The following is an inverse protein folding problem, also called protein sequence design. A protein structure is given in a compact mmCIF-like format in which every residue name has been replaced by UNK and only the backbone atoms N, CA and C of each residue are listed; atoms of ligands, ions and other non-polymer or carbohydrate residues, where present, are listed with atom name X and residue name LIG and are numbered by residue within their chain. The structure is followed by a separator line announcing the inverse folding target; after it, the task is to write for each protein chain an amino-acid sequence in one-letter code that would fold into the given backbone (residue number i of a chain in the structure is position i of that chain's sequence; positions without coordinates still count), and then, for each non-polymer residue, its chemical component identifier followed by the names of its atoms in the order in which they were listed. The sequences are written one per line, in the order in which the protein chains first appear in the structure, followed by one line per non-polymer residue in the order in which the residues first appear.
data_IF_301107307807
#
_entry.id   IF_301107307807
#
_cell.length_a   1.000
_cell.length_b   1.000
_cell.length_c   1.000
_cell.angle_alpha   90.00
_cell.angle_beta   90.00
_cell.angle_gamma   90.00
#
_symmetry.space_group_name_H-M   'P 1'
#
loop_
_entity.id
_entity.type
_entity.pdbx_description
1 polymer ?
#
# COMPACT_ATOMS: atom_id res chain seq x y z
N UNK A 1 -4.76 7.25 -8.08
CA UNK A 1 -5.20 8.68 -7.34
C UNK A 1 -3.79 9.35 -7.87
N UNK A 2 -4.20 10.91 -8.68
CA UNK A 2 -3.13 11.90 -8.39
C UNK A 2 -3.07 12.67 -7.33
N UNK A 3 -1.87 13.13 -7.18
CA UNK A 3 -1.41 13.83 -6.33
C UNK A 3 -1.89 15.02 -6.58
N UNK A 4 -3.03 16.37 -5.87
CA UNK A 4 -3.15 17.16 -6.44
C UNK A 4 -2.88 18.32 -5.26
N UNK A 5 -1.82 18.90 -5.74
CA UNK A 5 -0.60 19.85 -5.10
C UNK A 5 -1.18 20.95 -5.32
N UNK A 6 -1.33 22.01 -4.68
CA UNK A 6 -1.87 23.23 -4.65
C UNK A 6 -0.77 24.18 -4.08
N UNK A 7 0.30 23.64 -3.65
CA UNK A 7 1.44 24.26 -3.49
C UNK A 7 2.28 25.23 -4.43
N UNK A 8 1.84 26.77 -4.23
CA UNK A 8 2.28 27.97 -4.71
C UNK A 8 3.89 28.20 -4.85
N UNK A 9 4.47 28.32 -5.54
CA UNK A 9 5.81 29.46 -5.13
C UNK A 9 5.51 30.67 -4.24
N UNK A 10 6.79 30.57 -3.03
CA UNK A 10 6.05 32.15 -2.29
C UNK A 10 7.46 32.22 -1.44
N UNK A 11 7.50 33.43 -1.25
CA UNK A 11 8.72 34.20 -0.30
C UNK A 11 8.06 33.98 1.20
N UNK A 12 8.77 33.44 2.28
CA UNK A 12 8.80 33.43 3.68
C UNK A 12 9.32 34.59 4.28
N UNK A 13 8.96 34.93 4.56
CA UNK A 13 9.03 36.31 5.90
C UNK A 13 9.14 36.41 7.27
N UNK A 14 10.24 36.20 7.87
CA UNK A 14 10.29 36.02 9.34
C UNK A 14 9.63 37.16 10.08
N UNK A 15 8.74 36.91 10.84
CA UNK A 15 8.20 38.27 11.92
C UNK A 15 7.58 39.07 10.99
N UNK A 16 6.68 40.33 11.61
CA UNK A 16 5.99 41.61 10.80
C UNK A 16 6.64 42.27 10.34
N UNK A 17 6.89 42.21 9.22
CA UNK A 17 8.04 43.41 8.11
C UNK A 17 9.44 42.50 8.15
N UNK A 18 9.86 41.31 8.65
CA UNK A 18 10.98 40.97 8.84
C UNK A 18 11.94 40.43 7.71
N UNK A 19 13.03 39.75 7.61
CA UNK A 19 14.11 39.08 6.97
C UNK A 19 13.21 38.35 5.83
N UNK A 20 13.37 38.33 4.89
CA UNK A 20 13.20 36.87 4.00
C UNK A 20 13.99 35.92 4.09
N UNK A 21 13.52 35.11 4.45
CA UNK A 21 14.00 33.40 4.49
C UNK A 21 14.45 32.99 3.68
N UNK A 22 13.32 32.59 2.73
CA UNK A 22 13.45 31.82 1.64
C UNK A 22 12.41 32.32 0.46
N UNK A 23 12.68 31.56 -0.54
CA UNK A 23 11.44 32.30 -1.60
C UNK A 23 12.22 31.63 -3.07
N UNK A 24 10.90 31.88 -3.85
CA UNK A 24 11.59 31.15 -5.27
C UNK A 24 12.13 32.09 -5.94
N UNK A 25 12.74 31.95 -6.82
CA UNK A 25 13.64 32.73 -7.70
C UNK A 25 12.69 33.69 -9.13
N UNK A 26 11.67 32.84 -9.33
CA UNK A 26 10.38 34.04 -9.61
C UNK A 26 10.44 34.93 -9.46
N UNK A 27 10.31 35.69 -8.09
CA UNK A 27 10.38 36.13 -7.25
C UNK A 27 11.14 37.16 -6.90
N UNK A 28 12.28 36.94 -7.95
CA UNK A 28 13.58 38.07 -8.43
C UNK A 28 14.23 37.95 -7.31
N UNK A 29 14.40 36.85 -6.22
CA UNK A 29 14.91 37.39 -4.82
C UNK A 29 16.10 36.17 -5.34
N UNK A 30 17.58 36.15 -4.85
CA UNK A 30 18.64 35.68 -4.41
C UNK A 30 18.57 34.80 -3.22
N UNK A 31 17.77 34.21 -3.03
CA UNK A 31 17.73 33.40 -1.58
C UNK A 31 18.14 31.78 -1.75
N UNK A 32 18.82 31.27 -1.28
CA UNK A 32 19.36 29.91 -1.69
C UNK A 32 18.57 28.61 -1.27
N UNK A 33 17.13 29.06 -0.87
CA UNK A 33 16.03 27.83 -0.29
C UNK A 33 15.37 28.52 -0.88
N UNK A 34 14.19 27.49 -1.67
CA UNK A 34 12.80 27.83 -2.15
C UNK A 34 11.33 27.53 -1.02
N UNK A 35 10.66 28.45 -0.75
CA UNK A 35 9.12 28.18 -0.80
C UNK A 35 8.64 27.88 -1.39
N UNK A 36 7.55 27.00 -0.82
CA UNK A 36 6.33 27.17 -1.85
C UNK A 36 5.19 26.92 -0.34
N UNK A 37 3.74 27.59 -0.45
CA UNK A 37 2.71 27.47 0.59
C UNK A 37 1.64 26.90 -0.47
N UNK A 38 0.49 26.24 0.42
CA UNK A 38 -0.72 26.23 -0.07
C UNK A 38 -1.13 24.48 0.42
N UNK A 39 -1.76 23.81 -0.02
CA UNK A 39 -3.04 22.70 0.39
C UNK A 39 -2.30 21.78 -0.89
N UNK A 40 -1.80 20.55 0.15
CA UNK A 40 -1.81 18.95 -0.51
C UNK A 40 -2.91 18.15 -0.23
N UNK A 41 -3.31 17.57 -1.47
CA UNK A 41 -3.86 15.77 -0.87
C UNK A 41 -3.56 14.98 -0.98
N UNK A 42 -2.47 14.35 -0.52
CA UNK A 42 -1.29 13.24 -0.68
C UNK A 42 -2.49 12.27 -0.59
N UNK A 43 -2.16 11.28 -1.41
CA UNK A 43 -2.58 9.67 -1.95
C UNK A 43 -2.51 9.26 -0.19
N UNK A 44 -3.78 8.42 0.09
CA UNK A 44 -3.72 7.61 1.52
C UNK A 44 -2.98 8.48 2.79
N UNK A 45 -3.28 9.81 2.59
CA UNK A 45 -2.80 10.15 3.61
C UNK A 45 -3.65 12.14 3.92
N UNK A 46 -3.63 12.15 5.17
CA UNK A 46 -4.26 13.45 5.71
C UNK A 46 -3.91 14.53 4.67
N UNK A 47 -5.21 15.29 4.06
CA UNK A 47 -5.03 16.93 3.66
C UNK A 47 -4.56 17.54 4.58
N UNK A 48 -3.33 18.45 4.14
CA UNK A 48 -2.73 19.60 4.80
C UNK A 48 -2.76 20.80 4.50
N UNK A 49 -2.61 21.56 4.76
CA UNK A 49 -2.22 23.30 4.66
C UNK A 49 -1.12 23.31 5.34
N UNK A 50 -0.28 24.12 4.62
CA UNK A 50 1.10 24.12 4.86
C UNK A 50 2.11 24.54 4.22
N UNK A 51 3.76 24.78 4.53
CA UNK A 51 4.45 24.87 3.34
C UNK A 51 5.82 24.36 3.26
N UNK A 52 6.33 24.12 2.42
CA UNK A 52 7.64 23.31 2.31
C UNK A 52 8.84 23.82 1.85
N UNK A 53 10.05 24.11 2.29
CA UNK A 53 11.14 24.22 2.06
C UNK A 53 11.79 23.45 1.72
N UNK A 54 12.61 23.85 0.57
CA UNK A 54 13.75 23.08 -0.39
C UNK A 54 14.88 23.83 -0.24
N UNK A 55 15.61 22.91 0.07
CA UNK A 55 17.75 23.31 0.84
C UNK A 55 18.19 22.51 -0.74
N UNK A 56 18.79 23.06 -1.98
CA UNK A 56 19.59 22.40 -2.86
C UNK A 56 20.57 21.46 -2.46
N UNK A 57 20.72 20.57 -3.14
CA UNK A 57 21.74 19.86 -2.48
C UNK A 57 22.76 20.18 -3.91
N UNK A 58 24.72 19.64 -3.72
CA UNK A 58 25.17 19.90 -4.76
C UNK A 58 24.59 19.02 -6.04
N UNK A 59 24.93 19.85 -7.47
CA UNK A 59 24.52 19.57 -8.13
C UNK A 59 25.06 18.06 -8.85
N UNK A 60 24.39 17.31 -8.69
CA UNK A 60 24.24 15.94 -9.09
C UNK A 60 24.79 15.10 -8.08
N UNK A 61 24.60 15.64 -6.88
CA UNK A 61 25.18 15.27 -5.34
C UNK A 61 26.60 14.32 -5.95
N UNK A 62 27.67 15.04 -6.95
CA UNK A 62 29.19 14.08 -7.22
C UNK A 62 29.59 14.40 -6.01
N UNK A 63 29.55 15.88 -5.20
CA UNK A 63 30.69 16.40 -4.60
C UNK A 63 30.41 14.91 -2.71
N UNK A 64 28.72 14.81 -3.12
CA UNK A 64 28.14 14.28 -1.93
C UNK A 64 28.62 12.92 -1.97
N UNK A 65 28.70 12.38 -3.17
CA UNK A 65 29.08 10.51 -3.38
C UNK A 65 30.95 10.39 -3.28
N UNK A 66 32.00 11.42 -4.07
CA UNK A 66 33.34 11.68 -3.30
C UNK A 66 33.86 12.03 -2.31
N UNK A 67 32.87 12.47 -1.26
CA UNK A 67 33.10 12.02 -0.05
C UNK A 67 32.55 11.33 0.75
N UNK A 68 31.95 9.80 0.33
CA UNK A 68 31.47 8.72 0.86
C UNK A 68 30.12 9.27 2.10
N UNK A 69 29.40 10.49 1.79
CA UNK A 69 27.99 10.87 1.78
C UNK A 69 26.66 10.22 1.00
N UNK A 70 27.09 9.31 0.17
CA UNK A 70 26.26 9.26 -0.87
C UNK A 70 25.41 9.84 -1.40
N UNK A 71 24.12 9.66 -2.54
CA UNK A 71 23.49 10.51 -2.90
C UNK A 71 21.77 10.01 -2.20
N UNK A 72 21.43 11.27 -2.13
CA UNK A 72 19.81 11.21 -1.72
C UNK A 72 18.50 10.89 -3.02
N UNK A 73 17.60 10.39 -2.65
CA UNK A 73 16.73 10.01 -4.30
C UNK A 73 15.56 10.21 -3.27
N UNK A 74 14.90 10.90 -3.92
CA UNK A 74 13.31 10.43 -4.30
C UNK A 74 12.34 9.94 -5.07
N UNK A 75 11.40 8.67 -5.08
CA UNK A 75 10.49 8.43 -5.63
C UNK A 75 9.55 9.10 -6.92
N UNK A 76 9.86 8.98 -8.00
CA UNK A 76 9.13 9.98 -8.89
C UNK A 76 7.83 9.40 -9.05
N UNK A 77 6.63 9.26 -9.23
CA UNK A 77 5.72 8.89 -9.42
C UNK A 77 4.79 8.79 -10.99
N UNK A 78 5.65 9.81 -11.74
CA UNK A 78 5.13 9.95 -13.30
C UNK A 78 6.80 9.09 -13.76
N UNK A 79 7.54 8.68 -13.41
CA UNK A 79 8.60 8.03 -14.37
C UNK A 79 8.49 6.39 -13.45
N UNK A 80 8.09 6.40 -12.21
CA UNK A 80 8.26 5.28 -11.31
C UNK A 80 9.57 4.79 -11.51
N UNK A 81 10.66 5.79 -11.18
CA UNK A 81 11.81 5.96 -11.11
C UNK A 81 12.53 6.53 -9.62
N UNK A 82 13.82 6.13 -9.06
CA UNK A 82 14.16 7.26 -7.92
C UNK A 82 14.86 8.34 -8.40
N UNK A 83 14.64 9.68 -8.62
CA UNK A 83 15.09 11.04 -9.20
C UNK A 83 16.37 11.13 -7.73
N UNK A 84 16.81 11.76 -8.30
CA UNK A 84 17.96 12.60 -7.37
C UNK A 84 17.41 13.97 -6.61
N UNK A 85 17.12 14.19 -5.32
CA UNK A 85 16.23 14.73 -4.09
C UNK A 85 16.79 15.80 -3.88
N UNK A 86 16.76 16.68 -3.48
CA UNK A 86 16.70 17.92 -2.60
C UNK A 86 15.90 17.46 -1.72
N UNK A 87 17.09 18.42 -0.53
CA UNK A 87 16.68 18.00 0.68
C UNK A 87 14.99 19.26 1.31
N UNK A 88 14.06 18.26 1.43
CA UNK A 88 12.98 19.58 1.84
C UNK A 88 12.39 19.21 3.04
N UNK A 89 12.00 20.21 3.52
CA UNK A 89 11.09 19.91 4.77
C UNK A 89 9.54 20.73 4.67
N UNK A 90 9.13 20.03 4.93
CA UNK A 90 7.60 19.78 5.02
C UNK A 90 6.77 20.40 6.25
N UNK A 91 6.40 21.47 6.74
CA UNK A 91 5.91 21.99 7.54
C UNK A 91 4.08 21.83 7.87
N UNK A 92 3.40 21.27 8.50
CA UNK A 92 1.88 21.29 8.01
C UNK A 92 1.25 21.88 9.40
N UNK A 93 0.58 22.93 9.08
CA UNK A 93 -0.50 23.68 9.91
C UNK A 93 -1.58 22.85 10.65
N UNK A 94 -1.40 22.87 12.17
CA UNK A 94 -2.82 22.32 12.96
C UNK A 94 -3.90 22.75 12.20
N UNK A 95 -5.01 21.67 11.77
CA UNK A 95 -6.17 21.61 11.19
C UNK A 95 -6.97 22.09 12.33
N UNK A 96 -8.07 23.00 11.64
CA UNK A 96 -9.23 23.35 12.71
C UNK A 96 -8.45 24.68 13.20
N UNK A 97 -7.11 24.95 13.72
CA UNK A 97 -6.56 25.52 14.60
C UNK A 97 -5.76 26.73 13.93
N UNK A 98 -6.29 26.98 12.25
CA UNK A 98 -5.46 28.02 12.10
C UNK A 98 -6.04 29.07 11.75
N UNK A 99 -6.06 30.35 11.38
CA UNK A 99 -6.34 31.45 10.24
C UNK A 99 -5.56 32.06 9.50
N UNK A 100 -6.70 31.91 8.61
CA UNK A 100 -5.45 33.19 7.24
C UNK A 100 -6.18 34.25 6.94
N UNK A 101 -5.41 35.21 6.96
CA UNK A 101 -5.83 36.66 6.17
C UNK A 101 -4.82 36.89 4.96
N UNK A 102 -5.67 37.00 4.05
CA UNK A 102 -5.29 37.41 2.52
C UNK A 102 -5.36 39.14 2.20
N UNK A 103 -4.08 39.64 2.53
CA UNK A 103 -3.74 41.20 1.88
C UNK A 103 -3.28 41.24 0.35
N UNK A 104 -3.46 42.94 0.25
CA UNK A 104 -2.36 43.45 -0.86
C UNK A 104 -1.46 42.93 -0.15
N UNK A 105 0.29 43.13 -0.67
CA UNK A 105 1.28 43.41 -0.35
C UNK A 105 1.83 44.48 0.68
N UNK A 106 2.16 44.89 1.54
CA UNK A 106 2.72 45.72 2.24
C UNK A 106 3.42 47.02 1.58
N UNK A 107 3.66 47.88 1.64
CA UNK A 107 4.80 48.77 0.56
C UNK A 107 6.23 48.11 1.33
N UNK A 108 6.17 48.10 2.80
CA UNK A 108 7.38 47.76 3.31
C UNK A 108 7.70 46.19 3.24
N UNK A 109 6.78 45.75 2.91
CA UNK A 109 7.43 44.39 1.99
C UNK A 109 7.91 44.82 0.14
N UNK A 110 7.02 45.21 0.06
CA UNK A 110 7.72 45.23 -1.50
C UNK A 110 9.12 45.88 -1.50
N UNK A 111 9.38 46.57 -0.88
CA UNK A 111 10.97 47.52 -0.91
C UNK A 111 12.04 46.17 -0.82
N UNK A 112 11.76 44.92 -0.42
CA UNK A 112 12.62 43.60 -0.59
C UNK A 112 12.51 43.00 -1.59
N UNK A 113 11.85 42.94 -2.63
CA UNK A 113 11.58 42.79 -3.41
C UNK A 113 12.43 43.51 -4.86
N UNK A 114 13.14 43.93 -5.20
CA UNK A 114 13.24 45.07 -6.19
C UNK A 114 12.98 44.91 -7.07
N UNK A 115 12.87 43.47 -7.75
CA UNK A 115 12.75 43.32 -9.66
C UNK A 115 10.90 43.12 -9.35
N UNK A 116 10.19 42.97 -8.79
CA UNK A 116 8.74 42.19 -8.83
C UNK A 116 8.60 43.80 -9.39
N UNK A 117 7.63 43.49 -10.68
CA UNK A 117 6.96 44.61 -11.02
C UNK A 117 5.52 44.66 -11.12
N UNK A 118 5.31 43.38 -11.42
CA UNK A 118 3.54 43.00 -11.01
C UNK A 118 3.19 42.92 -9.85
N UNK A 119 2.15 43.70 -8.98
CA UNK A 119 1.81 43.11 -7.34
C UNK A 119 0.71 42.80 -7.37
N UNK A 120 -0.59 42.59 -8.84
CA UNK A 120 -1.49 42.32 -8.47
C UNK A 120 -1.79 40.78 -8.68
N UNK A 121 -0.73 40.07 -9.45
CA UNK A 121 -0.66 38.72 -9.40
C UNK A 121 0.11 38.47 -8.52
N UNK A 122 0.14 39.15 -7.34
CA UNK A 122 0.44 38.92 -5.52
C UNK A 122 0.06 38.93 -4.14
N UNK A 123 -0.29 37.90 -3.49
CA UNK A 123 -1.15 37.95 -2.25
C UNK A 123 -0.07 38.01 -1.04
N UNK A 124 -0.58 39.05 0.05
CA UNK A 124 0.52 38.70 1.18
C UNK A 124 -0.64 37.74 2.25
N UNK A 125 0.05 36.50 2.56
CA UNK A 125 -0.48 35.65 3.27
C UNK A 125 -0.14 35.72 4.77
N UNK A 126 -1.46 35.77 5.79
CA UNK A 126 -0.62 35.69 6.94
C UNK A 126 -1.16 34.60 7.52
N UNK A 127 -1.01 33.78 7.79
CA UNK A 127 -1.55 31.91 8.42
C UNK A 127 -0.92 32.38 10.17
N UNK A 128 -2.07 32.21 10.83
CA UNK A 128 -1.98 32.23 12.73
C UNK A 128 -2.68 31.11 13.12
N UNK A 129 -1.92 30.48 14.30
CA UNK A 129 -1.96 29.07 14.69
C UNK A 129 -2.52 29.80 15.89
N UNK A 130 -3.85 29.19 16.30
CA UNK A 130 -4.46 29.22 17.39
C UNK A 130 -4.25 28.22 18.68
N UNK A 131 -4.70 28.40 20.05
CA UNK A 131 -4.68 27.87 21.09
C UNK A 131 -3.48 27.17 21.37
N UNK A 132 -2.31 27.87 21.59
CA UNK A 132 -0.56 27.13 21.67
C UNK A 132 -0.67 26.02 20.82
N UNK A 133 -1.35 26.12 19.66
CA UNK A 133 -1.31 24.70 18.61
C UNK A 133 0.46 24.63 18.11
N UNK A 134 1.18 23.53 17.72
CA UNK A 134 2.50 23.49 16.71
C UNK A 134 2.03 23.60 15.91
N UNK A 135 2.51 23.53 14.65
CA UNK A 135 2.76 22.84 13.15
C UNK A 135 3.69 21.70 13.58
N UNK A 136 3.27 20.81 12.66
CA UNK A 136 4.20 19.63 12.62
C UNK A 136 5.30 19.72 11.26
N UNK A 137 7.02 19.59 11.89
CA UNK A 137 7.51 19.06 10.98
C UNK A 137 7.82 17.54 10.17
N UNK A 138 7.89 17.72 8.96
CA UNK A 138 8.36 16.55 8.47
C UNK A 138 9.58 16.49 7.82
N UNK A 139 10.72 15.77 8.02
CA UNK A 139 12.07 15.70 7.25
C UNK A 139 13.06 16.65 8.00
N UNK A 140 12.99 17.30 9.09
CA UNK A 140 13.76 18.22 9.55
C UNK A 140 14.86 17.81 10.79
N UNK A 141 15.40 16.32 10.66
CA UNK A 141 15.74 15.65 11.05
C UNK A 141 16.63 14.75 10.57
N UNK A 142 16.66 14.82 9.30
CA UNK A 142 17.51 13.88 8.38
C UNK A 142 18.62 14.59 7.95
N UNK A 143 19.51 13.80 8.04
CA UNK A 143 20.84 14.61 7.65
C UNK A 143 21.21 15.18 5.94
N UNK A 144 21.69 16.45 6.20
CA UNK A 144 22.09 17.50 5.15
C UNK A 144 23.03 17.46 5.29
N UNK A 145 23.53 17.12 3.95
CA UNK A 145 24.99 17.72 3.70
C UNK A 145 25.36 18.26 1.77
N UNK A 146 26.34 19.00 1.85
CA UNK A 146 26.47 20.05 0.76
C UNK A 146 27.78 20.71 0.95
N UNK A 147 28.85 19.52 1.09
CA UNK A 147 30.10 20.57 1.22
C UNK A 147 30.71 21.73 0.35
N UNK A 148 29.78 21.97 -0.84
CA UNK A 148 30.01 23.09 -1.87
C UNK A 148 29.59 24.28 -1.29
N UNK A 149 28.24 24.17 -0.73
CA UNK A 149 27.92 25.31 0.56
C UNK A 149 27.65 25.01 1.74
N UNK A 150 28.91 25.54 2.29
CA UNK A 150 28.71 25.24 3.80
C UNK A 150 27.69 26.36 4.50
N UNK A 151 27.54 27.45 4.19
CA UNK A 151 27.08 28.36 4.84
C UNK A 151 25.11 27.28 4.55
N UNK A 152 24.98 27.17 3.45
CA UNK A 152 23.27 26.06 3.98
C UNK A 152 22.98 24.94 4.39
N UNK A 153 24.70 24.26 4.57
CA UNK A 153 24.96 23.11 5.64
C UNK A 153 24.98 23.59 6.96
N UNK A 154 25.54 24.66 7.33
CA UNK A 154 25.50 25.44 8.62
C UNK A 154 23.94 25.78 9.07
N UNK A 155 22.74 25.99 8.54
CA UNK A 155 21.65 26.57 8.29
C UNK A 155 20.95 25.16 8.71
N UNK A 156 21.20 23.87 8.27
CA UNK A 156 20.56 23.38 8.26
C UNK A 156 20.62 22.23 9.71
N UNK A 157 22.07 22.12 9.51
CA UNK A 157 22.86 20.84 10.82
C UNK A 157 23.19 21.49 11.80
N UNK A 158 23.66 22.79 11.60
CA UNK A 158 24.68 23.23 13.02
C UNK A 158 24.12 24.76 13.69
N UNK A 159 22.62 25.35 13.71
CA UNK A 159 22.20 25.95 14.15
C UNK A 159 22.60 27.48 13.84
N UNK A 160 23.43 27.32 12.05
CA UNK A 160 23.23 28.82 11.68
C UNK A 160 22.18 29.39 11.47
N UNK A 161 22.64 30.56 10.55
CA UNK A 161 21.31 31.77 10.70
C UNK A 161 21.33 32.38 9.57
N UNK A 162 20.36 32.28 8.94
CA UNK A 162 19.72 33.25 7.85
C UNK A 162 19.24 34.23 8.47
N UNK A 163 20.31 35.49 8.02
CA UNK A 163 20.01 36.79 8.67
C UNK A 163 19.69 36.95 9.44
N UNK A 164 20.43 36.14 10.84
CA UNK A 164 19.97 36.58 12.26
C UNK A 164 19.34 35.18 12.92
N UNK A 165 18.19 35.15 11.89
CA UNK A 165 17.41 34.44 11.77
C UNK A 165 17.64 32.52 12.37
N UNK A 166 17.83 31.63 13.19
CA UNK A 166 17.70 30.11 12.97
C UNK A 166 16.45 29.40 12.22
N UNK A 167 17.29 28.36 11.88
CA UNK A 167 15.63 27.72 11.40
C UNK A 167 14.88 27.08 11.95
N UNK A 168 15.09 26.84 13.42
CA UNK A 168 13.99 26.53 14.56
C UNK A 168 13.53 27.73 14.79
N UNK A 169 14.00 28.83 14.57
CA UNK A 169 13.07 30.13 15.14
C UNK A 169 12.08 30.41 13.74
N UNK A 170 12.15 29.67 12.73
CA UNK A 170 11.18 30.25 11.68
C UNK A 170 10.59 29.23 11.66
N UNK A 171 10.44 27.72 11.82
CA UNK A 171 9.68 26.48 12.37
C UNK A 171 8.79 26.94 13.33
N UNK A 172 9.30 27.41 14.20
CA UNK A 172 8.23 27.40 15.74
C UNK A 172 7.54 28.66 15.99
N UNK A 173 7.44 29.48 14.57
CA UNK A 173 6.67 31.02 14.72
C UNK A 173 5.55 30.29 14.76
N UNK A 174 4.35 31.53 15.21
CA UNK A 174 2.82 31.36 15.90
C UNK A 174 2.01 31.66 14.39
N UNK A 175 2.90 32.79 14.02
CA UNK A 175 2.32 33.74 12.77
C UNK A 175 3.10 33.82 11.75
N UNK A 176 2.93 33.07 10.71
CA UNK A 176 3.69 32.98 9.25
C UNK A 176 3.21 34.32 8.33
N UNK A 177 4.27 34.63 7.55
CA UNK A 177 3.73 35.56 6.36
C UNK A 177 4.59 35.34 5.45
N UNK A 178 3.96 34.80 4.36
CA UNK A 178 4.10 34.71 2.74
C UNK A 178 3.25 35.85 1.63
N UNK A 179 4.64 36.16 0.98
CA UNK A 179 4.39 36.67 -0.38
C UNK A 179 4.05 35.58 -1.26
N UNK A 180 2.88 35.32 -1.99
CA UNK A 180 2.61 34.26 -3.17
C UNK A 180 2.22 34.81 -3.90
N UNK A 181 2.36 33.81 -5.37
CA UNK A 181 2.64 34.09 -6.47
C UNK A 181 1.38 34.02 -6.77
N UNK A 182 -0.29 34.41 -6.74
CA UNK A 182 -1.41 34.64 -6.68
C UNK A 182 -2.00 35.73 -6.20
N UNK A 183 -3.41 36.21 -7.51
CA UNK A 183 -4.23 36.91 -6.89
C UNK A 183 -5.10 36.74 -5.86
N UNK A 184 -4.93 38.05 -5.25
CA UNK A 184 -6.07 37.83 -3.21
C UNK A 184 -7.46 36.55 -3.67
N UNK A 185 -7.93 36.60 -4.95
CA UNK A 185 -9.32 36.10 -5.16
C UNK A 185 -8.84 34.97 -5.20
N UNK A 186 -7.85 34.36 -6.21
CA UNK A 186 -7.42 32.88 -6.44
C UNK A 186 -6.87 32.70 -4.79
N UNK A 187 -6.09 33.13 -4.38
CA UNK A 187 -5.33 32.58 -3.03
C UNK A 187 -5.96 32.25 -2.23
N UNK A 188 -7.37 33.18 -1.69
CA UNK A 188 -8.67 33.50 -0.66
C UNK A 188 -9.46 31.50 -1.06
N UNK A 189 -9.54 31.37 -2.89
CA UNK A 189 -10.31 30.13 -2.78
C UNK A 189 -9.66 28.91 -2.31
N UNK A 190 -8.23 29.34 -2.60
CA UNK A 190 -7.44 27.83 -2.68
C UNK A 190 -6.76 27.11 -1.18
N UNK A 191 -5.92 28.66 -0.62
CA UNK A 191 -5.13 28.76 0.10
C UNK A 191 -5.84 28.80 1.85
N UNK A 192 -5.53 27.65 2.48
CA UNK A 192 -6.48 27.79 4.33
C UNK A 192 -6.88 25.78 4.22
N UNK A 193 -7.06 26.11 5.71
CA UNK A 193 -7.48 24.84 6.31
C UNK A 193 -9.10 24.45 6.62
N UNK A 194 -10.18 25.64 6.03
CA UNK A 194 -11.33 25.54 5.62
C UNK A 194 -11.65 24.48 4.16
N UNK A 195 -10.49 24.96 3.74
CA UNK A 195 -10.77 24.43 2.12
C UNK A 195 -10.26 22.98 2.08
N UNK A 196 -10.41 22.26 2.70
CA UNK A 196 -9.21 20.85 2.95
C UNK A 196 -10.21 19.72 2.83
N UNK A 197 -10.21 18.86 2.15
CA UNK A 197 -11.09 17.68 2.43
C UNK A 197 -11.34 17.26 3.93
N UNK A 198 -12.20 16.12 3.89
CA UNK A 198 -12.34 15.54 5.85
C UNK A 198 -10.78 14.95 5.64
N UNK A 199 -10.62 14.74 6.74
CA UNK A 199 -9.23 13.32 7.00
C UNK A 199 -9.22 12.24 6.12
N UNK A 200 -8.51 11.74 6.29
CA UNK A 200 -8.49 10.44 5.30
C UNK A 200 -8.92 9.48 6.27
N UNK A 201 -9.01 8.55 5.37
CA UNK A 201 -9.73 7.40 5.92
C UNK A 201 -9.44 6.13 4.99
N UNK A 202 -9.32 4.82 5.40
CA UNK A 202 -9.24 3.64 4.88
C UNK A 202 -10.84 3.06 4.21
N UNK A 203 -11.49 3.82 4.86
CA UNK A 203 -13.20 3.57 5.29
C UNK A 203 -13.40 1.71 6.26
N UNK A 204 -12.18 0.91 6.57
CA UNK A 204 -12.18 -0.09 7.46
C UNK A 204 -13.08 0.13 8.37
N UNK A 205 -14.29 -0.18 9.06
CA UNK A 205 -14.81 -0.32 10.36
C UNK A 205 -13.67 -1.23 11.12
N UNK A 206 -14.19 -1.30 12.66
CA UNK A 206 -13.48 -2.47 13.37
C UNK A 206 -13.60 -3.78 13.02
N UNK A 207 -12.36 -4.30 12.81
CA UNK A 207 -12.19 -5.66 12.87
C UNK A 207 -13.03 -7.08 12.97
N UNK A 208 -13.70 -7.56 12.27
CA UNK A 208 -15.10 -8.28 12.67
C UNK A 208 -14.03 -9.51 12.87
N UNK A 209 -14.97 -10.11 14.12
CA UNK A 209 -14.48 -11.58 14.41
C UNK A 209 -14.78 -12.86 13.93
N UNK A 210 -15.72 -12.73 12.33
CA UNK A 210 -15.65 -13.82 11.94
C UNK A 210 -15.37 -13.72 10.76
N UNK A 211 -15.32 -14.72 9.55
CA UNK A 211 -14.70 -14.92 8.37
C UNK A 211 -16.10 -14.15 7.52
N UNK A 212 -17.71 -14.48 7.68
CA UNK A 212 -18.37 -13.66 6.69
C UNK A 212 -18.63 -12.24 6.65
N UNK A 213 -18.47 -11.82 8.03
CA UNK A 213 -18.20 -10.29 8.23
C UNK A 213 -16.94 -9.84 7.57
N UNK A 214 -16.12 -10.80 7.50
CA UNK A 214 -15.10 -10.10 7.17
C UNK A 214 -14.88 -9.94 5.60
N UNK A 215 -15.44 -11.42 5.01
CA UNK A 215 -15.93 -11.02 3.56
C UNK A 215 -16.55 -9.87 2.96
N UNK A 216 -18.01 -9.67 3.74
CA UNK A 216 -18.68 -8.53 3.66
C UNK A 216 -18.10 -7.19 3.85
N UNK A 217 -16.97 -7.36 4.45
CA UNK A 217 -16.31 -5.48 4.75
C UNK A 217 -15.80 -5.54 4.19
N UNK A 218 -14.79 -6.59 3.29
CA UNK A 218 -13.43 -6.40 1.99
C UNK A 218 -14.64 -6.15 0.92
N UNK A 219 -15.70 -6.77 0.70
CA UNK A 219 -16.85 -6.85 -0.67
C UNK A 219 -17.38 -5.71 -0.74
N UNK A 220 -17.37 -4.61 0.65
CA UNK A 220 -18.17 -3.17 0.88
C UNK A 220 -17.07 -2.18 0.33
N UNK A 221 -15.88 -2.48 0.79
CA UNK A 221 -14.18 -1.53 0.40
C UNK A 221 -13.43 -2.02 -0.47
N UNK A 222 -14.30 -3.09 -1.41
CA UNK A 222 -12.96 -3.38 -2.87
C UNK A 222 -12.58 -1.84 -3.44
N UNK A 223 -12.23 -0.75 -2.85
CA UNK A 223 -11.44 0.58 -3.05
C UNK A 223 -10.29 0.64 -4.06
N UNK A 224 -10.05 1.30 -4.80
CA UNK A 224 -8.93 1.17 -5.83
C UNK A 224 -7.87 0.93 -4.82
N UNK A 225 -7.31 0.45 -5.74
CA UNK A 225 -5.45 0.37 -5.63
C UNK A 225 -4.68 1.49 -4.75
N UNK A 226 -5.01 1.23 -3.36
CA UNK A 226 -3.91 2.52 -2.51
C UNK A 226 -2.39 1.79 -3.03
N UNK A 227 -1.84 3.06 -3.37
CA UNK A 227 -0.43 3.34 -3.71
C UNK A 227 0.67 2.61 -2.53
N UNK A 228 1.85 2.16 -2.68
CA UNK A 228 2.73 1.68 -2.05
C UNK A 228 2.70 2.83 -0.92
N UNK A 229 2.49 3.09 0.52
CA UNK A 229 2.61 3.96 1.61
C UNK A 229 3.80 3.94 2.58
N UNK A 230 4.68 4.25 2.90
CA UNK A 230 5.99 3.63 3.71
C UNK A 230 5.95 4.79 4.92
N UNK A 231 4.79 5.85 5.39
CA UNK A 231 4.73 6.55 6.94
C UNK A 231 3.07 6.87 6.47
N UNK A 232 2.46 6.37 8.14
CA UNK A 232 1.45 7.11 8.20
C UNK A 232 0.97 8.15 9.42
N UNK A 233 -0.18 8.58 8.63
CA UNK A 233 -0.62 10.16 9.57
C UNK A 233 -0.88 9.63 11.02
N UNK A 234 -1.68 8.61 11.18
CA UNK A 234 -2.26 7.59 12.66
C UNK A 234 -1.79 6.42 12.56
N UNK A 235 -1.63 6.04 14.37
CA UNK A 235 -1.24 4.22 14.67
C UNK A 235 -2.61 3.46 14.02
N UNK A 236 -3.93 4.28 13.72
CA UNK A 236 -4.90 3.27 13.21
C UNK A 236 -4.92 3.27 11.65
N UNK A 237 -4.01 4.07 11.35
CA UNK A 237 -3.96 3.61 9.53
C UNK A 237 -2.96 3.02 8.82
N UNK A 238 -2.03 2.90 9.79
CA UNK A 238 -0.65 2.15 10.03
C UNK A 238 -1.44 0.18 9.86
N UNK A 239 -1.80 0.44 11.30
CA UNK A 239 -2.58 -0.96 11.49
C UNK A 239 -3.62 -1.40 10.64
N UNK A 240 -4.56 -0.90 9.85
CA UNK A 240 -5.38 -1.01 9.32
C UNK A 240 -4.95 -0.95 7.73
N UNK A 241 -3.73 -0.47 7.36
CA UNK A 241 -2.67 -0.79 6.37
C UNK A 241 -2.37 -2.01 6.26
N UNK A 242 -1.40 -2.75 7.36
CA UNK A 242 -0.77 -3.84 7.70
C UNK A 242 -2.11 -5.03 7.81
N UNK A 243 -2.79 -4.99 8.74
CA UNK A 243 -4.10 -6.17 8.80
C UNK A 243 -5.04 -5.96 7.49
N UNK A 244 -5.46 -5.07 6.61
CA UNK A 244 -6.11 -5.69 5.98
C UNK A 244 -5.57 -6.15 4.58
N UNK A 245 -4.34 -6.10 4.55
CA UNK A 245 -3.63 -6.77 3.54
C UNK A 245 -3.34 -7.38 3.58
N UNK A 246 -2.95 -8.29 5.24
CA UNK A 246 -2.56 -10.21 5.33
C UNK A 246 -4.50 -10.58 4.86
N UNK A 247 -5.30 -9.99 5.62
CA UNK A 247 -6.82 -10.46 5.60
C UNK A 247 -7.06 -10.54 4.00
N UNK A 248 -7.17 -9.45 3.15
CA UNK A 248 -7.66 -10.08 1.53
C UNK A 248 -6.81 -10.55 1.13
N UNK A 249 -5.22 -10.82 1.19
CA UNK A 249 -4.79 -11.92 0.90
C UNK A 249 -5.28 -13.30 1.20
N UNK A 250 -5.45 -13.41 2.42
CA UNK A 250 -5.77 -14.80 2.74
C UNK A 250 -7.09 -14.89 2.32
N UNK A 251 -8.34 -14.21 3.02
CA UNK A 251 -9.64 -14.31 2.39
C UNK A 251 -9.93 -14.86 0.74
N UNK A 252 -8.78 -14.10 -0.27
CA UNK A 252 -9.13 -14.47 -1.70
C UNK A 252 -8.42 -15.48 -1.84
N UNK A 253 -7.43 -16.48 -1.05
CA UNK A 253 -6.77 -17.91 -0.84
C UNK A 253 -8.40 -18.43 -0.46
N UNK A 254 -8.69 -18.10 0.59
CA UNK A 254 -9.77 -19.25 1.51
C UNK A 254 -11.40 -19.12 0.49
N UNK A 255 -11.40 -17.91 -0.56
CA UNK A 255 -12.60 -18.10 -1.31
C UNK A 255 -12.27 -18.88 -2.81
N UNK A 256 -11.05 -18.79 -2.74
CA UNK A 256 -10.57 -20.08 -3.79
C UNK A 256 -11.07 -21.25 -3.75
N UNK A 257 -10.77 -21.69 -1.71
CA UNK A 257 -11.10 -22.80 -1.28
C UNK A 257 -12.33 -23.08 -1.25
N UNK A 258 -13.01 -22.39 -1.35
CA UNK A 258 -14.68 -22.91 -0.76
C UNK A 258 -15.39 -23.29 -2.34
N UNK A 259 -14.37 -22.58 -3.48
CA UNK A 259 -14.74 -22.73 -4.69
C UNK A 259 -14.48 -24.09 -4.99
N UNK A 260 -13.45 -24.04 -4.82
CA UNK A 260 -12.78 -25.89 -5.06
C UNK A 260 -13.68 -27.38 -4.32
N UNK A 261 -13.77 -26.45 -2.88
CA UNK A 261 -14.27 -27.76 -1.91
C UNK A 261 -16.01 -27.59 -2.67
N UNK A 262 -16.68 -26.87 -3.47
CA UNK A 262 -17.95 -26.91 -4.27
C UNK A 262 -17.64 -27.78 -5.14
N UNK A 263 -16.60 -28.08 -6.15
CA UNK A 263 -16.48 -28.48 -7.53
C UNK A 263 -16.86 -30.00 -7.19
N UNK A 264 -16.90 -31.04 -8.20
CA UNK A 264 -17.08 -31.91 -8.01
C UNK A 264 -16.23 -32.66 -9.07
N UNK A 265 -14.98 -33.47 -8.38
CA UNK A 265 -14.46 -34.21 -9.56
C UNK A 265 -14.63 -35.69 -9.59
N UNK A 266 -14.27 -36.18 -11.19
CA UNK A 266 -14.08 -37.75 -11.20
C UNK A 266 -12.97 -38.20 -10.11
N UNK A 267 -13.03 -39.35 -9.56
CA UNK A 267 -11.83 -39.71 -9.19
C UNK A 267 -11.78 -41.53 -8.88
N UNK A 268 -10.80 -42.13 -8.93
CA UNK A 268 -10.79 -43.23 -8.64
C UNK A 268 -9.63 -43.80 -7.73
N UNK A 269 -9.85 -45.19 -7.23
CA UNK A 269 -8.62 -46.03 -6.21
C UNK A 269 -7.55 -46.68 -7.17
N UNK A 270 -6.30 -46.75 -6.91
CA UNK A 270 -5.31 -47.07 -7.20
C UNK A 270 -4.72 -47.80 -5.70
N UNK A 271 -5.26 -49.58 -5.96
CA UNK A 271 -4.87 -50.31 -4.87
C UNK A 271 -4.80 -51.59 -5.38
N UNK A 272 -3.91 -52.30 -4.94
CA UNK A 272 -3.84 -54.12 -5.29
C UNK A 272 -5.46 -54.70 -5.00
N UNK A 273 -5.95 -55.54 -5.62
CA UNK A 273 -7.33 -56.27 -5.28
C UNK A 273 -7.66 -56.59 -3.61
N UNK A 274 -7.61 -56.54 -2.97
CA UNK A 274 -7.68 -56.44 -1.91
C UNK A 274 -8.80 -55.71 -0.81
N UNK A 275 -9.83 -55.87 0.04
CA UNK A 275 -10.92 -55.40 0.93
C UNK A 275 -10.01 -54.24 1.60
N UNK A 276 -10.17 -52.91 1.46
CA UNK A 276 -9.62 -52.05 2.06
C UNK A 276 -10.35 -52.06 3.73
N UNK A 277 -9.43 -52.49 4.60
CA UNK A 277 -10.26 -52.30 6.31
C UNK A 277 -10.38 -50.97 6.33
N UNK A 278 -11.80 -50.45 7.42
CA UNK A 278 -11.40 -49.05 8.15
C UNK A 278 -10.49 -48.98 8.80
N UNK A 279 -9.79 -47.89 8.68
CA UNK A 279 -8.12 -46.68 9.16
C UNK A 279 -7.06 -46.99 8.28
N UNK A 280 -7.49 -48.62 7.44
CA UNK A 280 -5.84 -48.42 6.78
C UNK A 280 -6.32 -47.22 5.40
N UNK A 281 -4.66 -47.10 5.01
CA UNK A 281 -4.77 -46.05 3.99
C UNK A 281 -5.00 -46.57 2.18
N UNK A 282 -5.44 -45.74 1.74
CA UNK A 282 -5.29 -45.52 -0.10
C UNK A 282 -4.97 -44.88 -0.32
N UNK A 283 -4.84 -45.09 -2.22
CA UNK A 283 -4.35 -43.93 -2.68
C UNK A 283 -5.80 -44.10 -4.11
N UNK A 284 -6.05 -41.87 -3.76
CA UNK A 284 -6.79 -41.96 -4.66
C UNK A 284 -6.45 -41.01 -5.92
N UNK A 285 -6.95 -41.75 -7.00
CA UNK A 285 -6.44 -40.87 -8.42
C UNK A 285 -7.68 -39.59 -8.58
N UNK A 286 -7.25 -38.14 -8.45
CA UNK A 286 -7.93 -37.74 -9.17
C UNK A 286 -7.53 -36.83 -10.74
N UNK A 287 -8.15 -37.46 -11.71
CA UNK A 287 -8.04 -36.85 -12.87
C UNK A 287 -7.99 -35.26 -12.85
N UNK A 288 -7.62 -34.36 -13.52
CA UNK A 288 -7.70 -32.75 -13.03
C UNK A 288 -7.26 -32.30 -14.77
N UNK A 289 -8.44 -32.12 -15.71
CA UNK A 289 -8.19 -31.68 -16.41
C UNK A 289 -7.56 -30.32 -16.31
N UNK A 290 -6.52 -30.00 -17.54
CA UNK A 290 -5.81 -28.72 -17.58
C UNK A 290 -6.57 -27.47 -17.46
N UNK A 291 -7.97 -27.27 -17.85
CA UNK A 291 -9.15 -26.18 -17.66
C UNK A 291 -9.06 -25.56 -16.34
N UNK A 292 -9.58 -27.12 -15.58
CA UNK A 292 -9.55 -27.12 -14.02
C UNK A 292 -8.24 -26.53 -13.70
N UNK A 293 -7.22 -27.10 -13.65
CA UNK A 293 -5.63 -26.34 -13.09
C UNK A 293 -5.59 -25.15 -13.90
N UNK A 294 -5.83 -24.82 -14.89
CA UNK A 294 -5.38 -23.45 -15.60
C UNK A 294 -6.14 -22.46 -14.80
N UNK A 295 -7.85 -22.77 -14.78
CA UNK A 295 -8.67 -21.59 -13.87
C UNK A 295 -8.30 -21.07 -12.05
N UNK A 296 -7.51 -22.35 -11.44
CA UNK A 296 -7.48 -22.03 -9.92
C UNK A 296 -5.64 -21.88 -9.90
N UNK A 297 -4.96 -21.98 -10.52
CA UNK A 297 -3.51 -21.74 -11.14
C UNK A 297 -3.16 -20.79 -10.25
N UNK A 298 -3.33 -19.62 -9.74
CA UNK A 298 -2.82 -19.02 -8.86
C UNK A 298 -3.09 -18.67 -7.70
N UNK A 299 -4.54 -19.42 -6.93
CA UNK A 299 -4.60 -20.08 -5.62
C UNK A 299 -3.82 -21.45 -5.51
N UNK A 300 -3.68 -22.08 -6.35
CA UNK A 300 -3.49 -23.41 -5.80
C UNK A 300 -2.37 -23.67 -5.52
N UNK A 301 -1.15 -23.42 -5.92
CA UNK A 301 -0.03 -23.24 -5.26
C UNK A 301 -0.10 -22.98 -3.71
N UNK A 302 -0.70 -21.78 -3.20
CA UNK A 302 -1.00 -21.57 -2.15
C UNK A 302 -1.64 -22.28 -1.15
N UNK A 303 -2.53 -23.16 -1.56
CA UNK A 303 -3.31 -24.26 -0.86
C UNK A 303 -2.66 -25.13 -0.58
N UNK A 304 -2.04 -25.49 -1.44
CA UNK A 304 -1.20 -26.58 -1.73
C UNK A 304 0.50 -26.91 -0.97
N UNK A 305 0.52 -25.40 -0.51
CA UNK A 305 1.43 -25.26 1.01
C UNK A 305 1.40 -26.19 2.41
N UNK A 306 -0.06 -26.74 2.40
CA UNK A 306 -0.52 -27.43 3.56
C UNK A 306 -1.24 -28.18 2.69
N UNK A 307 -0.68 -29.70 2.40
CA UNK A 307 -1.01 -30.73 1.56
C UNK A 307 -2.05 -31.60 2.25
N UNK A 308 -2.69 -31.39 3.70
CA UNK A 308 -3.61 -32.14 4.04
C UNK A 308 -5.38 -31.25 3.82
N UNK A 309 -5.85 -32.62 3.43
CA UNK A 309 -7.44 -32.22 3.00
C UNK A 309 -8.50 -33.18 3.58
N UNK A 310 -9.46 -32.31 3.17
CA UNK A 310 -10.78 -33.20 3.33
C UNK A 310 -11.30 -33.59 2.30
N UNK A 311 -11.89 -35.08 1.97
CA UNK A 311 -12.24 -35.26 0.94
C UNK A 311 -13.83 -36.07 0.90
N UNK A 312 -14.62 -35.38 0.30
CA UNK A 312 -15.85 -35.58 0.16
C UNK A 312 -16.29 -36.32 -0.69
N UNK A 313 -16.80 -37.33 -0.50
CA UNK A 313 -17.32 -38.45 -1.43
C UNK A 313 -18.76 -38.70 -1.59
N UNK A 314 -19.31 -38.32 -2.74
CA UNK A 314 -20.79 -38.00 -2.73
C UNK A 314 -21.57 -39.30 -3.66
N UNK A 315 -21.09 -40.26 -4.38
CA UNK A 315 -21.10 -41.06 -4.73
C UNK A 315 -21.12 -42.51 -3.70
N UNK A 316 -21.51 -42.51 -2.42
CA UNK A 316 -21.13 -43.59 -1.74
C UNK A 316 -22.05 -44.45 -1.66
N UNK A 317 -22.03 -46.04 -2.22
CA UNK A 317 -22.79 -46.86 -1.61
C UNK A 317 -23.37 -47.17 -0.16
N UNK A 318 -24.45 -46.45 -0.18
CA UNK A 318 -25.25 -47.02 1.31
C UNK A 318 -26.55 -47.15 0.92
N UNK A 319 -26.89 -48.57 1.45
CA UNK A 319 -28.40 -48.56 1.57
C UNK A 319 -29.13 -47.59 1.68
N UNK A 320 -29.13 -46.70 2.28
CA UNK A 320 -29.71 -45.37 2.97
C UNK A 320 -28.79 -44.32 2.90
N UNK A 321 -29.76 -43.77 1.47
CA UNK A 321 -29.07 -42.58 0.89
C UNK A 321 -29.39 -41.01 1.55
N UNK A 322 -28.00 -40.67 2.46
CA UNK A 322 -27.95 -39.16 2.90
C UNK A 322 -27.18 -38.80 2.79
N UNK A 323 -26.18 -39.61 3.29
CA UNK A 323 -25.03 -39.24 4.29
C UNK A 323 -23.54 -39.32 3.05
N UNK A 324 -22.93 -37.92 2.96
CA UNK A 324 -21.69 -38.02 2.62
C UNK A 324 -20.31 -38.32 3.08
N UNK A 325 -19.42 -39.41 2.19
CA UNK A 325 -18.42 -39.53 3.54
C UNK A 325 -17.26 -38.51 3.34
N UNK A 326 -17.01 -38.00 4.81
CA UNK A 326 -15.47 -37.20 4.49
C UNK A 326 -14.22 -37.86 5.20
N UNK A 327 -13.27 -38.39 4.32
CA UNK A 327 -12.25 -38.62 4.99
C UNK A 327 -10.93 -37.29 4.63
N UNK A 328 -10.29 -38.02 5.98
CA UNK A 328 -8.55 -36.95 5.76
C UNK A 328 -7.54 -38.06 4.84
N UNK A 329 -7.41 -36.89 4.04
CA UNK A 329 -6.16 -36.93 3.00
C UNK A 329 -5.22 -36.11 3.02
N UNK A 330 -3.40 -37.05 2.19
CA UNK A 330 -2.64 -36.02 2.25
C UNK A 330 -2.69 -35.71 0.58
N UNK A 331 -1.86 -34.80 0.20
CA UNK A 331 -1.82 -35.16 -1.11
C UNK A 331 -0.17 -35.39 -1.57
N UNK A 332 -0.07 -36.10 -2.40
CA UNK A 332 1.66 -36.44 -2.42
C UNK A 332 2.20 -35.98 -3.68
N UNK A 333 3.36 -35.61 -3.28
CA UNK A 333 4.32 -34.96 -4.46
C UNK A 333 4.58 -36.10 -5.22
N UNK A 334 4.83 -35.32 -6.75
CA UNK A 334 5.09 -36.50 -7.82
C UNK A 334 6.51 -37.57 -7.67
N UNK A 335 7.66 -36.54 -7.56
CA UNK A 335 8.52 -37.22 -6.89
C UNK A 335 8.75 -38.11 -5.79
N UNK A 336 7.97 -38.19 -4.92
CA UNK A 336 7.74 -39.11 -3.79
C UNK A 336 7.08 -40.52 -3.86
N UNK A 337 6.26 -40.36 -5.24
CA UNK A 337 5.59 -41.41 -5.59
C UNK A 337 6.54 -42.82 -5.79
N UNK A 338 5.67 -44.07 -5.66
CA UNK A 338 6.55 -45.43 -5.88
C UNK A 338 5.80 -45.11 -7.61
N UNK A 339 6.80 -46.38 -8.02
CA UNK A 339 6.61 -46.22 -9.49
C UNK A 339 5.17 -46.58 -10.20
N UNK A 340 4.50 -47.66 -9.93
CA UNK A 340 3.58 -47.98 -9.70
C UNK A 340 1.99 -47.33 -10.02
N UNK A 341 2.43 -45.96 -8.62
CA UNK A 341 1.18 -45.02 -8.55
C UNK A 341 1.52 -43.97 -9.66
N UNK A 342 2.81 -44.01 -10.10
CA UNK A 342 3.14 -43.18 -11.05
C UNK A 342 2.74 -43.31 -12.52
N UNK A 343 2.21 -44.37 -12.92
CA UNK A 343 1.70 -45.09 -13.91
C UNK A 343 0.36 -44.67 -13.89
N UNK A 344 -0.38 -44.30 -13.18
CA UNK A 344 -1.46 -43.17 -12.97
C UNK A 344 -1.74 -41.88 -13.11
N UNK A 345 -0.95 -41.57 -13.48
CA UNK A 345 -0.57 -40.00 -13.91
C UNK A 345 -0.30 -40.10 -15.23
N UNK A 346 -1.36 -39.60 -16.16
CA UNK A 346 -1.16 -39.28 -17.94
C UNK A 346 -0.79 -37.84 -18.15
N UNK A 347 -1.11 -36.88 -17.03
CA UNK A 347 -1.47 -35.65 -17.07
C UNK A 347 -1.05 -34.93 -16.05
N UNK A 348 0.53 -33.47 -16.12
CA UNK A 348 0.73 -33.13 -15.09
C UNK A 348 -0.04 -32.42 -14.39
N UNK A 349 -1.26 -32.01 -14.52
CA UNK A 349 -2.04 -31.74 -13.50
C UNK A 349 -2.87 -32.81 -12.54
N UNK A 350 -2.85 -34.24 -13.09
CA UNK A 350 -3.28 -35.15 -11.92
C UNK A 350 -3.03 -35.35 -10.64
N UNK A 351 -3.97 -35.81 -9.49
CA UNK A 351 -3.37 -35.67 -8.11
C UNK A 351 -3.51 -37.10 -8.04
N UNK A 352 -2.60 -37.11 -6.80
CA UNK A 352 -2.73 -38.71 -5.76
C UNK A 352 -2.87 -38.22 -4.61
N UNK A 353 -3.88 -38.55 -3.59
CA UNK A 353 -4.25 -38.16 -2.42
C UNK A 353 -4.54 -39.88 -1.97
N UNK A 354 -3.39 -39.66 -0.49
CA UNK A 354 -2.99 -40.87 0.33
C UNK A 354 -4.20 -40.80 1.34
N UNK A 355 -5.55 -41.17 1.35
CA UNK A 355 -6.49 -41.26 2.12
C UNK A 355 -6.55 -42.27 3.22
N UNK A 356 -7.20 -41.28 4.72
CA UNK A 356 -7.28 -43.05 5.28
C UNK A 356 -8.72 -43.19 5.31
N UNK A 357 -9.03 -44.40 5.39
CA UNK A 357 -10.31 -44.55 5.18
C UNK A 357 -11.42 -44.61 6.93
N UNK A 358 -12.40 -44.02 6.52
CA UNK A 358 -13.50 -44.46 7.62
C UNK A 358 -14.02 -45.10 7.52
N UNK A 359 -14.25 -45.53 9.15
CA UNK A 359 -15.69 -46.86 9.43
C UNK A 359 -16.98 -46.46 8.94
N UNK A 360 -17.03 -45.16 8.80
CA UNK A 360 -18.62 -44.91 8.56
C UNK A 360 -18.54 -43.64 7.35
N UNK A 361 -19.58 -43.15 6.34
CA UNK A 361 -20.23 -44.19 5.63
C UNK A 361 -19.41 -45.37 4.97
N UNK A 362 -19.63 -47.05 4.70
CA UNK A 362 -18.85 -47.49 3.98
C UNK A 362 -19.17 -47.31 2.57
N UNK A 363 -18.10 -47.05 1.98
CA UNK A 363 -17.76 -46.67 0.61
C UNK A 363 -17.14 -48.13 -0.09
N UNK A 364 -17.72 -48.17 -1.31
CA UNK A 364 -17.50 -49.44 -2.27
C UNK A 364 -16.66 -48.98 -3.00
N UNK A 365 -15.40 -49.24 -3.02
CA UNK A 365 -14.29 -49.01 -3.34
C UNK A 365 -14.31 -50.04 -4.94
N UNK A 366 -13.86 -49.53 -5.74
CA UNK A 366 -13.92 -49.64 -7.29
C UNK A 366 -12.29 -49.79 -7.38
N UNK A 367 -11.72 -50.81 -8.12
CA UNK A 367 -10.02 -50.23 -8.02
C UNK A 367 -10.13 -50.45 -10.10
N UNK A 368 -8.95 -49.87 -10.38
CA UNK A 368 -8.84 -50.38 -11.85
C UNK A 368 -7.11 -50.02 -11.99
N UNK A 369 -6.76 -50.69 -13.05
CA UNK A 369 -5.76 -50.77 -13.13
C UNK A 369 -4.59 -49.59 -13.54
N UNK A 370 -5.19 -49.05 -14.57
CA UNK A 370 -5.00 -47.49 -14.74
C UNK A 370 -5.94 -46.82 -15.10
N UNK A 371 -5.58 -45.21 -16.06
CA UNK A 371 -6.32 -44.43 -15.75
C UNK A 371 -7.33 -44.13 -17.09
N UNK A 372 -6.99 -45.14 -17.91
CA UNK A 372 -7.35 -45.01 -19.20
C UNK A 372 -8.82 -45.80 -19.34
N UNK A 373 -8.49 -46.97 -18.43
CA UNK A 373 -9.57 -47.82 -17.88
C UNK A 373 -10.95 -47.34 -17.24
N UNK A 374 -9.92 -46.62 -15.98
CA UNK A 374 -10.95 -45.79 -15.10
C UNK A 374 -11.57 -44.82 -15.95
N UNK A 375 -11.27 -43.88 -16.70
CA UNK A 375 -11.74 -43.00 -17.29
C UNK A 375 -12.70 -43.47 -18.71
N UNK A 376 -12.45 -45.01 -19.22
CA UNK A 376 -13.24 -45.63 -19.61
C UNK A 376 -14.60 -46.20 -19.41
N UNK A 377 -14.65 -46.18 -17.54
CA UNK A 377 -15.19 -46.73 -16.83
C UNK A 377 -16.63 -45.37 -17.01
N UNK A 378 -16.00 -44.09 -16.41
CA UNK A 378 -16.06 -42.82 -15.95
C UNK A 378 -17.17 -42.50 -17.24
N UNK A 379 -16.69 -42.70 -18.74
CA UNK A 379 -18.07 -42.02 -19.54
C UNK A 379 -18.89 -42.99 -19.67
N UNK A 380 -18.82 -44.43 -19.20
CA UNK A 380 -19.83 -45.54 -19.87
C UNK A 380 -21.15 -45.01 -18.63
N UNK A 381 -20.87 -44.45 -17.57
CA UNK A 381 -21.19 -43.87 -16.34
C UNK A 381 -21.88 -45.67 -15.56
N UNK A 382 -20.99 -45.94 -15.57
CA UNK A 382 -20.36 -47.78 -14.97
C UNK A 382 -20.60 -47.48 -13.59
N UNK A 383 -20.39 -46.26 -13.06
CA UNK A 383 -20.21 -45.54 -11.46
C UNK A 383 -20.36 -46.80 -10.49
N UNK A 384 -19.43 -46.88 -9.79
CA UNK A 384 -19.56 -46.40 -8.07
C UNK A 384 -18.74 -44.93 -8.00
#
# INVERSE_FOLDING_TARGET
MSYESQMKPCALVFGDAGTVIAGTPSLGLGTKIEARVGTANPPCANPYFGFTLTFPRDPGQVASEKEGKGACFAYDPITDKPILSDFTVTVKFPRGKTSCTHLQVPAEIKDKFPKVQDWQGLTYLVVKLKDSSNPTSEEYRKEYFNSPDPKLQAWVNYHGRIDGVSFLEVIHQRAFSFVVELPISICKEIMGDQNLPGPFTYDYAYQPVNVQQMKTLVDDNKGGAFPACYSFDTDDAHITAINQSVIQDTLWVHREAEIIAEERLPAYFASPDVPVPPGTAAHLVIPVFKAWSDSHSHAWPRLMANPLIKVKFYDALTSDHTETAIWTGRIMERDSLAPELRAHLAQDPDLIIHVRTASAPRIGLRHYPDQRTAIAALDRRLQN
#
